data_IF_310061298622
#
_entry.id   IF_310061298622
#
_cell.length_a   1.000
_cell.length_b   1.000
_cell.length_c   1.000
_cell.angle_alpha   90.00
_cell.angle_beta   90.00
_cell.angle_gamma   90.00
#
_symmetry.space_group_name_H-M   'P 1'
#
loop_
_entity.id
_entity.type
_entity.pdbx_description
1 polymer ?
#
# COMPACT_ATOMS: atom_id res chain seq x y z
N UNK A 1 2.92 15.72 1.68
CA UNK A 1 3.51 16.39 0.35
C UNK A 1 5.10 15.15 1.08
N UNK A 2 5.92 15.12 -0.15
CA UNK A 2 7.39 14.50 0.23
C UNK A 2 8.09 15.23 -0.21
N UNK A 3 9.19 15.15 0.61
CA UNK A 3 10.63 15.99 0.66
C UNK A 3 11.16 16.05 -0.89
N UNK A 4 11.17 15.23 -1.50
CA UNK A 4 11.45 15.20 -2.62
C UNK A 4 10.80 14.40 -3.95
N UNK A 5 10.96 14.63 -5.28
CA UNK A 5 10.23 13.56 -6.18
C UNK A 5 10.59 12.06 -5.63
N UNK A 6 10.11 11.28 -5.47
CA UNK A 6 10.52 9.70 -5.37
C UNK A 6 9.59 8.99 -6.88
N UNK A 7 10.40 7.85 -6.71
CA UNK A 7 9.73 6.95 -8.19
C UNK A 7 9.26 6.05 -7.18
N UNK A 8 7.67 6.09 -6.98
CA UNK A 8 6.61 5.14 -6.93
C UNK A 8 5.85 4.22 -7.65
N UNK A 9 5.60 2.90 -7.30
CA UNK A 9 4.30 2.15 -8.10
C UNK A 9 3.53 1.81 -7.30
N UNK A 10 3.51 2.25 -5.42
CA UNK A 10 3.06 1.28 -4.79
C UNK A 10 2.87 1.83 -3.74
N UNK A 11 1.26 1.86 -2.84
CA UNK A 11 1.49 2.95 -0.79
C UNK A 11 0.12 2.12 -0.40
N UNK A 12 0.37 1.96 1.05
CA UNK A 12 -0.79 1.26 1.63
C UNK A 12 -1.24 2.73 2.60
N UNK A 13 -2.36 2.51 2.70
CA UNK A 13 -3.33 3.15 3.61
C UNK A 13 -4.17 2.76 4.59
N UNK A 14 -4.04 2.98 5.78
CA UNK A 14 -5.07 2.74 6.99
C UNK A 14 -6.30 3.31 7.18
N UNK A 15 -7.69 3.31 6.87
CA UNK A 15 -8.49 3.52 6.38
C UNK A 15 -9.13 3.41 8.55
N UNK A 16 -9.47 3.89 8.94
CA UNK A 16 -10.05 3.88 10.26
C UNK A 16 -11.38 2.58 10.24
N UNK A 17 -11.17 1.79 10.94
CA UNK A 17 -11.77 0.17 10.98
C UNK A 17 -12.53 -0.43 12.64
N UNK A 18 -12.20 1.30 13.75
CA UNK A 18 -12.77 0.77 14.82
C UNK A 18 -14.33 0.54 14.90
N UNK A 19 -14.99 0.92 13.65
CA UNK A 19 -16.47 0.65 13.81
C UNK A 19 -17.02 0.65 12.24
N UNK A 20 -18.38 0.48 12.46
CA UNK A 20 -18.91 -0.33 11.12
C UNK A 20 -18.62 0.96 9.75
N UNK A 21 -17.71 1.78 9.70
CA UNK A 21 -17.37 2.87 8.34
C UNK A 21 -17.02 2.13 7.50
N UNK A 22 -17.77 2.62 6.51
CA UNK A 22 -16.82 2.14 5.01
C UNK A 22 -16.92 3.64 4.42
N UNK A 23 -15.55 3.88 3.82
CA UNK A 23 -15.39 5.07 2.92
C UNK A 23 -15.25 4.63 1.70
N UNK A 24 -15.77 5.21 0.49
CA UNK A 24 -15.00 5.81 -0.88
C UNK A 24 -14.58 7.06 -0.95
N UNK A 25 -13.42 6.50 -2.08
CA UNK A 25 -12.52 7.49 -2.06
C UNK A 25 -11.75 7.56 -3.53
N UNK A 26 -11.09 8.14 -3.88
CA UNK A 26 -9.86 8.30 -5.04
C UNK A 26 -8.47 8.94 -4.49
N UNK A 27 -7.26 8.21 -5.20
CA UNK A 27 -6.19 8.78 -4.74
C UNK A 27 -5.59 9.72 -6.28
N UNK A 28 -5.35 10.72 -5.64
CA UNK A 28 -4.03 11.49 -7.16
C UNK A 28 -2.80 11.65 -6.63
N UNK A 29 -2.01 11.73 -7.60
CA UNK A 29 -0.68 11.82 -7.42
C UNK A 29 -0.07 13.33 -8.39
N UNK A 30 0.76 14.05 -8.07
CA UNK A 30 1.46 14.76 -8.93
C UNK A 30 2.50 15.30 -8.17
N UNK A 31 3.59 15.71 -9.36
CA UNK A 31 4.83 16.02 -9.35
C UNK A 31 5.09 17.88 -9.22
N UNK A 32 4.30 18.57 -9.49
CA UNK A 32 4.49 20.16 -9.49
C UNK A 32 2.63 20.81 -8.77
N UNK A 33 1.98 20.15 -8.10
CA UNK A 33 0.52 20.60 -7.36
C UNK A 33 -0.68 21.28 -8.66
N UNK A 34 0.15 21.33 -9.73
CA UNK A 34 -1.07 21.35 -10.91
C UNK A 34 -1.81 20.89 -12.09
N UNK A 35 -0.86 19.67 -12.44
CA UNK A 35 -0.91 18.68 -13.03
C UNK A 35 -1.30 16.93 -12.21
N UNK A 36 -2.55 16.75 -11.95
CA UNK A 36 -2.99 15.82 -11.10
C UNK A 36 -3.10 14.30 -11.91
N UNK A 37 -2.85 13.06 -11.75
CA UNK A 37 -3.10 11.85 -11.93
C UNK A 37 -3.73 10.51 -11.33
N UNK A 38 -4.90 10.59 -11.58
CA UNK A 38 -5.68 9.59 -11.24
C UNK A 38 -4.99 8.52 -10.86
N UNK A 39 -4.35 7.67 -9.84
CA UNK A 39 -3.82 6.19 -9.95
C UNK A 39 -4.88 5.88 -8.93
N UNK A 40 -5.90 5.53 -8.42
CA UNK A 40 -6.92 4.65 -7.77
C UNK A 40 -8.10 5.56 -7.44
N UNK A 41 -9.34 4.50 -7.97
CA UNK A 41 -10.17 5.19 -7.81
C UNK A 41 -11.43 3.83 -6.89
N UNK A 42 -11.72 4.15 -5.86
CA UNK A 42 -13.19 3.52 -5.27
C UNK A 42 -13.97 4.34 -5.02
N UNK A 43 -14.72 5.32 -5.65
CA UNK A 43 -15.52 5.81 -5.49
C UNK A 43 -16.78 5.20 -5.37
N UNK A 44 -16.78 3.80 -5.94
CA UNK A 44 -18.14 3.26 -5.82
C UNK A 44 -18.13 1.78 -5.06
N UNK A 45 -17.06 2.31 -4.30
CA UNK A 45 -16.43 0.75 -3.27
C UNK A 45 -17.12 1.07 -1.62
N UNK A 46 -17.07 0.26 -0.89
CA UNK A 46 -17.01 0.30 0.47
C UNK A 46 -15.80 0.20 1.03
N UNK A 47 -14.81 0.64 1.27
CA UNK A 47 -13.62 0.56 1.50
C UNK A 47 -13.56 0.51 2.95
N UNK A 48 -12.55 -0.17 3.56
CA UNK A 48 -12.00 -0.36 5.59
C UNK A 48 -11.20 -1.05 5.51
N UNK A 49 -10.67 -0.40 6.63
CA UNK A 49 -9.12 -1.27 7.59
C UNK A 49 -7.71 -0.70 6.62
N UNK A 50 -7.00 -1.70 6.24
CA UNK A 50 -5.83 -1.94 4.99
C UNK A 50 -6.26 -1.86 3.52
N UNK A 51 -5.84 -0.59 2.81
CA UNK A 51 -6.11 -0.24 1.20
C UNK A 51 -4.47 -0.47 0.89
N UNK A 52 -4.20 -1.32 -0.15
CA UNK A 52 -2.95 -1.54 -1.05
C UNK A 52 -3.52 -1.02 -2.44
N UNK A 53 -2.71 0.24 -2.44
CA UNK A 53 -2.43 0.93 -4.12
C UNK A 53 -1.56 0.58 -4.73
N UNK A 54 -1.77 -0.11 -5.99
CA UNK A 54 -0.59 -0.35 -6.91
C UNK A 54 -0.64 0.48 -7.89
N UNK A 55 -0.13 1.16 -8.82
CA UNK A 55 0.02 1.85 -10.10
C UNK A 55 1.18 1.78 -10.58
N UNK A 56 1.11 2.22 -12.34
CA UNK A 56 1.92 2.43 -12.64
C UNK A 56 3.21 3.17 -12.23
N UNK A 57 4.67 2.72 -12.18
CA UNK A 57 5.63 3.06 -11.72
C UNK A 57 5.78 4.46 -12.09
N UNK A 58 6.38 5.65 -11.43
CA UNK A 58 5.94 6.81 -11.54
C UNK A 58 6.32 7.96 -10.73
N UNK A 59 7.05 9.13 -10.92
CA UNK A 59 7.38 9.97 -9.90
C UNK A 59 6.23 10.73 -9.33
N UNK A 60 6.45 10.63 -7.80
CA UNK A 60 5.56 11.67 -7.00
C UNK A 60 6.38 12.59 -6.12
N UNK A 61 5.46 13.72 -5.99
CA UNK A 61 5.73 14.63 -5.22
C UNK A 61 4.76 14.58 -3.87
N UNK A 62 3.37 14.71 -4.21
CA UNK A 62 2.54 15.21 -3.99
C UNK A 62 0.88 14.00 -3.65
N UNK A 63 0.73 13.50 -2.82
CA UNK A 63 -0.48 12.69 -2.64
C UNK A 63 -1.51 13.29 -1.77
N UNK A 64 -2.69 13.33 -2.89
CA UNK A 64 -3.99 13.66 -2.13
C UNK A 64 -4.91 12.60 -2.20
N UNK A 65 -5.76 12.54 -1.11
CA UNK A 65 -6.78 11.16 -1.01
C UNK A 65 -8.24 12.29 -0.86
N UNK A 66 -8.76 11.64 -1.52
CA UNK A 66 -10.05 12.52 -1.58
C UNK A 66 -11.29 11.40 -1.40
N UNK A 67 -12.07 11.47 -0.05
CA UNK A 67 -13.15 10.84 0.38
C UNK A 67 -14.25 11.60 -0.52
N UNK A 68 -15.20 10.72 -0.93
CA UNK A 68 -16.10 11.12 -1.66
C UNK A 68 -17.79 10.54 -1.38
N UNK A 69 -17.73 9.40 -0.52
CA UNK A 69 -18.82 8.89 0.15
C UNK A 69 -18.15 8.05 1.61
N UNK A 70 -19.48 8.22 2.79
CA UNK A 70 -19.08 7.60 3.65
C UNK A 70 -20.20 6.85 4.04
N UNK A 71 -20.08 5.81 4.40
CA UNK A 71 -21.25 4.88 4.76
C UNK A 71 -22.01 5.45 6.11
N UNK A 72 -21.63 6.28 7.03
CA UNK A 72 -22.06 6.48 8.29
C UNK A 72 -23.15 8.07 7.86
N UNK A 73 -23.57 8.07 6.88
CA UNK A 73 -24.06 9.09 6.20
C UNK A 73 -25.71 9.17 6.33
N UNK A 74 -26.28 8.18 7.20
CA UNK A 74 -27.75 8.05 7.86
C UNK A 74 -28.15 9.24 8.76
N UNK A 75 -26.77 8.68 9.60
CA UNK A 75 -27.54 9.32 11.49
C UNK A 75 -26.51 10.39 11.66
N UNK A 76 -25.00 10.84 11.09
CA UNK A 76 -24.41 11.55 12.10
C UNK A 76 -23.33 12.43 11.03
N UNK A 77 -23.45 13.99 11.27
CA UNK A 77 -23.35 15.43 10.52
C UNK A 77 -21.85 15.27 10.48
N UNK A 78 -21.62 14.02 11.00
CA UNK A 78 -19.26 14.04 10.48
C UNK A 78 -18.93 13.41 9.03
N UNK A 79 -18.79 13.93 8.58
CA UNK A 79 -18.48 13.61 7.01
C UNK A 79 -16.69 13.43 6.72
N UNK A 80 -16.21 12.99 8.19
CA UNK A 80 -15.01 13.01 8.30
C UNK A 80 -14.10 12.01 7.49
N UNK A 81 -13.22 12.22 6.08
CA UNK A 81 -12.55 10.86 6.00
C UNK A 81 -11.10 10.54 6.81
N UNK A 82 -11.55 9.51 7.42
CA UNK A 82 -10.02 9.14 8.70
C UNK A 82 -8.77 8.40 7.66
N UNK A 83 -8.22 8.61 7.79
CA UNK A 83 -6.43 8.19 6.89
C UNK A 83 -5.82 7.73 8.23
N UNK A 84 -5.59 7.16 8.77
CA UNK A 84 -4.56 6.54 10.30
C UNK A 84 -3.29 6.63 9.74
N UNK A 85 -3.03 5.90 8.93
CA UNK A 85 -1.31 5.62 8.25
C UNK A 85 -1.64 5.56 6.67
N UNK A 86 -0.15 6.06 6.42
CA UNK A 86 0.02 6.20 5.08
C UNK A 86 1.29 5.75 5.03
N UNK A 87 1.68 4.85 4.32
CA UNK A 87 3.03 4.44 3.59
C UNK A 87 3.40 4.72 2.14
N UNK A 88 4.18 4.90 1.72
CA UNK A 88 4.82 4.73 0.19
C UNK A 88 6.38 4.72 0.37
N UNK A 89 6.62 4.07 -0.69
CA UNK A 89 6.21 2.36 -1.24
C UNK A 89 5.91 1.73 0.00
N UNK A 90 4.87 1.07 -0.21
CA UNK A 90 3.79 0.00 0.33
C UNK A 90 4.87 -1.28 1.25
N UNK A 91 5.46 -1.36 1.86
CA UNK A 91 6.05 -2.49 2.51
C UNK A 91 5.39 -3.83 2.15
N UNK A 92 6.14 -4.51 1.10
CA UNK A 92 5.24 -6.06 1.14
C UNK A 92 5.37 -6.27 2.18
N UNK A 93 3.77 -6.55 2.63
CA UNK A 93 3.94 -8.34 3.63
C UNK A 93 3.75 -8.94 2.16
N UNK A 94 4.44 -9.79 2.83
CA UNK A 94 4.94 -11.43 2.28
C UNK A 94 3.56 -11.89 0.76
N UNK A 95 3.93 -10.85 0.19
CA UNK A 95 2.91 -12.46 -0.98
C UNK A 95 3.20 -13.53 -1.31
N UNK A 96 3.35 -14.16 -0.52
CA UNK A 96 3.82 -15.62 -0.52
C UNK A 96 4.60 -15.27 -1.02
N UNK A 97 5.95 -15.30 -1.11
CA UNK A 97 7.40 -15.82 -1.37
C UNK A 97 6.86 -17.62 -2.24
N UNK A 98 6.66 -17.98 -3.20
CA UNK A 98 6.53 -19.17 -3.76
C UNK A 98 7.31 -19.99 -3.21
N UNK A 99 7.00 -20.69 -1.99
CA UNK A 99 7.91 -21.18 -0.84
C UNK A 99 9.39 -21.51 -1.25
N UNK A 100 10.23 -21.25 -0.74
CA UNK A 100 11.67 -21.32 -1.03
C UNK A 100 11.77 -22.46 -0.89
N UNK A 101 12.26 -23.68 -2.14
CA UNK A 101 12.40 -24.43 -2.68
C UNK A 101 13.68 -24.78 -1.79
N UNK A 102 13.42 -25.90 -0.82
CA UNK A 102 14.58 -26.68 0.47
C UNK A 102 15.81 -26.76 -0.51
N UNK A 103 16.61 -25.63 -0.17
CA UNK A 103 17.96 -25.76 -0.82
C UNK A 103 18.26 -27.11 -0.81
N UNK A 104 19.31 -27.51 -1.72
CA UNK A 104 19.71 -28.98 -1.62
C UNK A 104 20.69 -28.95 -0.47
N UNK A 105 20.51 -29.66 0.42
CA UNK A 105 21.79 -30.16 1.35
C UNK A 105 22.90 -30.30 0.74
N UNK A 106 24.29 -29.64 1.00
CA UNK A 106 25.25 -29.53 0.87
C UNK A 106 26.17 -31.05 1.35
N UNK A 107 25.60 -32.10 1.16
CA UNK A 107 26.36 -33.07 1.45
C UNK A 107 27.92 -33.08 1.52
N UNK A 108 28.92 -32.65 2.50
CA UNK A 108 30.14 -32.51 2.72
C UNK A 108 30.68 -33.91 2.29
N UNK A 109 31.70 -33.96 1.68
CA UNK A 109 32.60 -35.06 1.51
C UNK A 109 32.80 -35.85 2.74
N UNK A 110 33.32 -37.07 2.83
CA UNK A 110 34.06 -37.10 4.04
C UNK A 110 35.56 -37.19 3.74
N UNK A 111 36.26 -36.44 4.62
CA UNK A 111 38.13 -36.11 4.57
C UNK A 111 38.44 -37.87 4.85
N UNK A 112 39.14 -38.44 3.73
CA UNK A 112 40.10 -39.77 4.14
C UNK A 112 40.97 -39.04 4.78
N UNK A 113 41.19 -40.16 6.18
CA UNK A 113 41.81 -39.73 7.30
C UNK A 113 43.49 -40.32 6.12
N UNK A 114 44.74 -39.38 6.66
CA UNK A 114 46.05 -39.99 5.73
C UNK A 114 46.97 -40.95 6.55
N UNK A 115 47.21 -41.78 6.04
CA UNK A 115 48.14 -43.00 6.68
C UNK A 115 49.14 -42.23 7.00
N UNK A 116 49.74 -42.81 8.50
CA UNK A 116 51.33 -42.54 9.20
C UNK A 116 51.90 -44.47 9.26
#
# INVERSE_FOLDING_TARGET
QLGQPYLLDSMRILLWDCDDRSYSYYVEVSVNLWDWELVWDKTRENCQSWQYITFTRRPVVFIRIIGTHNTANELVYCQVFHCVHLECPAQSEDVASPRSEPRPRHYSLPTQPQMA
#
